data_IF_188741019882
#
_entry.id   IF_188741019882
#
_cell.length_a   1.000
_cell.length_b   1.000
_cell.length_c   1.000
_cell.angle_alpha   90.00
_cell.angle_beta   90.00
_cell.angle_gamma   90.00
#
_symmetry.space_group_name_H-M   'P 1'
#
loop_
_entity.id
_entity.type
_entity.pdbx_description
1 polymer ?
#
# COMPACT_ATOMS: atom_id res chain seq x y z
N UNK A 1 -26.82 18.14 -3.78
CA UNK A 1 -25.89 17.04 -4.42
C UNK A 1 -26.30 15.54 -3.96
N UNK A 2 -26.38 14.82 -5.42
CA UNK A 2 -27.00 13.32 -4.80
C UNK A 2 -26.10 12.57 -3.82
N UNK A 3 -27.11 11.86 -2.95
CA UNK A 3 -26.79 11.00 -2.07
C UNK A 3 -26.22 10.03 -2.01
N UNK A 4 -25.37 9.68 -3.45
CA UNK A 4 -24.34 8.63 -3.71
C UNK A 4 -23.26 9.04 -3.27
N UNK A 5 -23.13 7.37 -2.44
CA UNK A 5 -22.03 7.27 -1.59
C UNK A 5 -21.96 7.71 -0.06
N UNK A 6 -23.28 8.01 0.82
CA UNK A 6 -23.24 9.10 1.87
C UNK A 6 -22.39 7.47 3.20
N UNK A 7 -22.39 6.66 1.96
CA UNK A 7 -22.17 5.21 3.18
C UNK A 7 -20.74 5.00 3.34
N UNK A 8 -20.28 5.68 2.50
CA UNK A 8 -18.79 5.17 2.24
C UNK A 8 -18.03 6.60 3.02
N UNK A 9 -17.26 6.42 4.12
CA UNK A 9 -16.32 7.21 4.61
C UNK A 9 -15.82 8.17 3.94
N UNK A 10 -15.30 9.46 3.76
CA UNK A 10 -14.99 10.37 2.41
C UNK A 10 -15.78 10.10 1.21
N UNK A 11 -16.18 9.36 0.95
CA UNK A 11 -17.44 9.11 -0.17
C UNK A 11 -16.77 8.65 -1.62
N UNK A 12 -15.26 7.69 -1.23
CA UNK A 12 -14.99 7.11 -2.22
C UNK A 12 -14.27 5.86 -1.38
N UNK A 13 -13.63 5.07 -2.15
CA UNK A 13 -12.60 4.05 -1.47
C UNK A 13 -13.62 3.13 -1.37
N UNK A 14 -14.93 2.01 -2.00
CA UNK A 14 -15.76 1.14 -1.56
C UNK A 14 -14.97 0.36 -1.05
N UNK A 15 -14.14 -0.24 -1.42
CA UNK A 15 -12.69 -1.38 -1.33
C UNK A 15 -11.74 -0.82 -1.04
N UNK A 16 -11.05 -1.45 0.23
CA UNK A 16 -9.69 -0.67 1.02
C UNK A 16 -9.09 -2.12 1.49
N UNK A 17 -8.20 -2.33 1.23
CA UNK A 17 -7.14 -3.39 2.05
C UNK A 17 -7.07 -2.61 3.36
N UNK A 18 -7.08 -4.06 4.10
CA UNK A 18 -6.65 -3.91 5.38
C UNK A 18 -6.02 -5.01 5.76
N UNK A 19 -4.62 -3.91 6.59
CA UNK A 19 -2.93 -4.60 6.73
C UNK A 19 -3.10 -4.45 8.45
N UNK A 20 -2.47 -5.70 8.24
CA UNK A 20 -1.83 -5.56 9.76
C UNK A 20 0.10 -5.20 10.19
N UNK A 21 0.54 -4.93 10.83
CA UNK A 21 1.91 -4.50 10.67
C UNK A 21 2.74 -4.13 12.30
N UNK A 22 3.99 -3.59 11.77
CA UNK A 22 4.82 -3.07 13.46
C UNK A 22 4.13 -1.59 12.65
N UNK A 23 4.38 -1.14 13.77
CA UNK A 23 4.75 0.54 13.90
C UNK A 23 5.21 1.55 13.17
N UNK A 24 6.07 0.88 12.76
CA UNK A 24 6.54 1.68 11.51
C UNK A 24 5.94 1.68 10.15
N UNK A 25 5.19 0.89 10.16
CA UNK A 25 4.47 0.34 8.42
C UNK A 25 3.53 1.58 8.29
N UNK A 26 3.33 2.96 9.02
CA UNK A 26 2.86 4.02 8.29
C UNK A 26 3.74 4.76 7.43
N UNK A 27 5.03 4.74 8.06
CA UNK A 27 6.45 5.48 7.75
C UNK A 27 7.05 4.68 6.35
N UNK A 28 6.85 3.49 6.65
CA UNK A 28 6.97 3.00 5.28
C UNK A 28 6.33 3.32 4.05
N UNK A 29 4.87 2.69 4.39
CA UNK A 29 3.92 3.48 2.97
C UNK A 29 4.40 5.52 2.35
N UNK A 30 4.20 6.06 3.91
CA UNK A 30 4.95 7.75 3.69
C UNK A 30 6.07 7.72 2.49
N UNK A 31 7.30 6.89 2.75
CA UNK A 31 8.66 6.83 2.26
C UNK A 31 8.53 6.07 1.14
N UNK A 32 7.87 5.20 0.88
CA UNK A 32 7.80 4.21 -0.99
C UNK A 32 7.06 4.17 -1.74
N UNK A 33 5.97 5.17 -1.31
CA UNK A 33 4.26 5.49 -1.72
C UNK A 33 4.11 6.99 -1.70
N UNK A 34 4.79 7.92 -0.92
CA UNK A 34 4.11 9.45 -0.30
C UNK A 34 2.43 9.21 -0.34
N UNK A 35 2.21 8.01 0.70
CA UNK A 35 0.74 8.10 0.93
C UNK A 35 0.62 9.00 2.59
N UNK A 36 0.00 9.28 2.32
CA UNK A 36 -0.61 10.23 3.78
C UNK A 36 -1.36 9.93 4.57
N UNK A 37 -1.09 10.21 6.04
CA UNK A 37 -1.73 9.49 7.16
C UNK A 37 -3.28 10.35 7.60
N UNK A 38 -4.03 10.34 7.57
CA UNK A 38 -5.38 11.21 7.37
C UNK A 38 -6.47 10.73 8.76
N UNK A 39 -6.23 9.57 9.18
CA UNK A 39 -6.26 9.42 10.82
C UNK A 39 -5.47 8.54 11.83
N UNK A 40 -5.51 8.63 13.00
CA UNK A 40 -5.03 7.70 13.76
C UNK A 40 -5.71 7.68 15.17
N UNK A 41 -5.95 6.44 15.33
CA UNK A 41 -6.92 6.08 16.21
C UNK A 41 -6.36 4.62 17.65
N UNK A 42 -5.99 5.54 18.99
CA UNK A 42 -5.93 3.91 19.76
C UNK A 42 -6.59 2.92 19.69
N UNK A 43 -6.26 1.87 19.90
CA UNK A 43 -7.23 1.18 19.83
C UNK A 43 -6.91 -0.32 21.09
N UNK A 44 -5.95 -0.05 21.98
CA UNK A 44 -5.54 -0.67 23.52
C UNK A 44 -4.04 -0.01 24.02
N UNK A 45 -3.15 -0.73 24.67
CA UNK A 45 -2.42 -0.51 25.25
C UNK A 45 -1.21 -0.32 24.90
N UNK A 46 -0.74 -0.81 23.50
CA UNK A 46 -0.08 -0.64 22.16
C UNK A 46 0.13 -0.96 21.23
N UNK A 47 -1.59 -0.16 20.43
CA UNK A 47 -1.89 -0.60 19.13
C UNK A 47 -2.70 0.73 18.69
N UNK A 48 -2.75 1.04 17.27
CA UNK A 48 -3.25 1.94 16.65
C UNK A 48 -4.08 1.48 15.40
N UNK A 49 -5.57 1.78 15.38
CA UNK A 49 -6.25 2.05 13.61
C UNK A 49 -5.76 2.96 12.83
N UNK A 50 -4.95 3.33 12.16
CA UNK A 50 -4.44 4.04 10.96
C UNK A 50 -5.51 3.63 9.63
N UNK A 51 -5.65 5.27 8.94
CA UNK A 51 -5.83 5.26 7.49
C UNK A 51 -5.19 6.08 6.99
N UNK A 52 -4.44 5.51 6.27
CA UNK A 52 -3.31 6.49 4.96
C UNK A 52 -4.02 6.40 3.17
N UNK A 53 -3.90 7.32 2.92
CA UNK A 53 -4.50 7.62 1.89
C UNK A 53 -3.18 7.73 0.89
N UNK A 54 -3.58 7.12 0.01
CA UNK A 54 -3.10 7.29 -1.72
C UNK A 54 -3.72 7.22 -2.75
N UNK A 55 -3.68 8.72 -3.16
CA UNK A 55 -4.27 9.22 -4.46
C UNK A 55 -5.94 9.54 -3.73
N UNK A 56 -6.65 8.69 -4.55
CA UNK A 56 -8.04 8.27 -4.27
C UNK A 56 -8.25 6.55 -3.79
N UNK A 57 -7.00 6.12 -2.69
CA UNK A 57 -7.59 5.19 -2.35
C UNK A 57 -6.86 5.03 -0.69
N UNK A 58 -7.79 4.58 0.23
CA UNK A 58 -7.45 4.11 1.34
C UNK A 58 -7.06 3.15 1.93
N UNK A 59 -5.74 2.86 2.79
CA UNK A 59 -5.58 1.57 3.22
C UNK A 59 -6.03 1.53 4.29
N UNK A 60 -6.29 0.81 5.26
CA UNK A 60 -6.89 0.28 6.62
C UNK A 60 -5.84 -0.53 7.28
N UNK A 61 -5.10 0.64 8.18
CA UNK A 61 -3.83 -0.70 9.30
C UNK A 61 -4.32 -0.81 10.40
N UNK A 62 -4.04 -1.86 11.24
CA UNK A 62 -3.87 -2.10 12.51
C UNK A 62 -2.51 -2.56 12.78
N UNK A 63 -1.84 -1.59 13.38
CA UNK A 63 -0.10 -1.59 13.93
C UNK A 63 -0.39 -1.90 15.12
N UNK A 64 0.54 -2.35 15.47
CA UNK A 64 1.34 -2.97 17.39
C UNK A 64 2.08 -4.16 17.20
N UNK A 65 2.64 -4.28 18.42
CA UNK A 65 3.44 -5.31 18.52
C UNK A 65 2.79 -6.41 18.41
N UNK A 66 1.74 -6.84 18.89
CA UNK A 66 0.64 -7.58 18.85
C UNK A 66 0.22 -8.26 17.88
N UNK A 67 -0.10 -6.89 16.69
CA UNK A 67 -0.25 -7.49 14.62
C UNK A 67 0.63 -7.63 14.03
N UNK A 68 1.93 -7.43 14.52
CA UNK A 68 3.30 -8.11 13.44
C UNK A 68 2.99 -9.64 12.51
N UNK A 69 2.40 -10.58 13.28
CA UNK A 69 2.25 -11.66 13.35
C UNK A 69 0.87 -12.41 13.00
N UNK A 70 -0.44 -11.41 12.83
CA UNK A 70 -1.58 -12.00 12.57
C UNK A 70 -2.18 -12.27 11.27
N UNK A 71 -1.66 -11.77 10.19
CA UNK A 71 -1.52 -12.12 8.54
C UNK A 71 -1.31 -11.46 7.66
N UNK A 72 -0.32 -11.89 7.04
CA UNK A 72 0.27 -11.25 5.50
C UNK A 72 -0.55 -10.59 4.52
N UNK A 73 -0.86 -9.25 4.39
CA UNK A 73 -1.72 -8.63 2.96
C UNK A 73 -0.72 -9.42 1.82
N UNK A 74 -1.21 -9.28 0.93
CA UNK A 74 -1.00 -8.66 -0.57
C UNK A 74 -2.04 -7.34 -1.12
N UNK A 75 -0.81 -6.38 -1.36
CA UNK A 75 -1.98 -5.41 -2.52
C UNK A 75 -1.08 -5.29 -3.35
N UNK A 76 -1.60 -4.74 -4.55
CA UNK A 76 -1.52 -4.13 -5.74
C UNK A 76 -1.47 -2.61 -6.14
N UNK A 77 -0.47 -2.19 -6.00
CA UNK A 77 -0.80 -0.27 -6.30
C UNK A 77 -0.03 -0.13 -7.75
N UNK A 78 -0.94 0.71 -7.99
CA UNK A 78 -0.66 1.79 -9.06
C UNK A 78 0.59 2.73 -8.94
N UNK A 79 1.21 2.64 -8.94
CA UNK A 79 2.54 4.10 -9.26
C UNK A 79 3.17 4.94 -10.32
N UNK A 80 3.09 5.98 -10.68
CA UNK A 80 3.66 6.61 -11.52
C UNK A 80 5.25 6.01 -11.85
N UNK A 81 5.94 5.59 -11.27
CA UNK A 81 7.07 4.87 -11.22
C UNK A 81 7.56 3.33 -11.13
N UNK A 82 7.47 2.59 -11.34
CA UNK A 82 8.03 0.88 -10.49
C UNK A 82 9.42 1.19 -10.26
N UNK A 83 10.20 1.57 -11.53
CA UNK A 83 11.64 1.53 -10.85
C UNK A 83 12.16 2.54 -9.30
N UNK A 84 11.19 4.04 -10.04
CA UNK A 84 11.41 4.80 -8.58
C UNK A 84 11.14 4.11 -7.13
N UNK A 85 9.75 3.83 -7.13
CA UNK A 85 9.31 3.22 -6.04
C UNK A 85 9.67 1.97 -4.92
N UNK A 86 10.03 1.03 -6.27
CA UNK A 86 10.83 0.01 -6.20
C UNK A 86 12.42 0.44 -5.26
N UNK A 87 12.95 1.64 -6.04
CA UNK A 87 14.08 1.82 -5.24
C UNK A 87 14.17 2.23 -3.95
N UNK A 88 13.11 3.71 -3.33
CA UNK A 88 12.20 3.80 -2.61
C UNK A 88 12.03 2.39 -1.56
N UNK A 89 11.46 1.74 -1.71
CA UNK A 89 11.11 0.54 -1.12
C UNK A 89 11.93 -0.23 -0.21
N UNK A 90 13.21 -0.77 -1.46
CA UNK A 90 14.91 -0.66 -1.27
C UNK A 90 15.32 -0.39 -0.13
N UNK A 91 15.30 0.96 -0.02
CA UNK A 91 15.97 1.88 0.43
C UNK A 91 15.33 2.36 1.74
N UNK A 92 13.28 1.93 2.29
CA UNK A 92 13.15 1.64 3.33
C UNK A 92 13.25 -0.07 4.26
N UNK A 93 13.78 -0.72 3.90
CA UNK A 93 14.14 -1.58 4.37
C UNK A 93 13.28 -2.97 4.03
N UNK A 94 12.42 -2.43 2.79
CA UNK A 94 12.01 -3.58 1.81
C UNK A 94 12.49 -4.72 1.68
N UNK A 95 12.20 -6.25 1.65
CA UNK A 95 13.00 -7.03 0.43
C UNK A 95 12.42 -7.71 -0.57
N UNK A 96 13.47 -7.39 -1.74
CA UNK A 96 13.06 -7.85 -3.00
C UNK A 96 12.07 -9.03 -3.48
N UNK A 97 11.28 -9.34 -4.12
CA UNK A 97 10.76 -10.64 -4.83
C UNK A 97 10.68 -10.62 -6.17
N UNK A 98 10.47 -9.65 -6.86
CA UNK A 98 10.29 -9.46 -8.18
C UNK A 98 11.15 -8.46 -8.33
N UNK A 99 12.32 -7.94 -9.41
CA UNK A 99 12.56 -6.86 -9.69
C UNK A 99 11.70 -6.44 -11.03
N UNK A 100 11.64 -5.04 -11.49
CA UNK A 100 11.06 -4.42 -12.26
C UNK A 100 11.47 -5.03 -13.38
N UNK A 101 9.90 -5.21 -14.38
CA UNK A 101 10.27 -5.96 -15.62
C UNK A 101 8.71 -5.69 -16.13
N UNK A 102 9.23 -5.34 -17.31
CA UNK A 102 8.04 -5.10 -18.36
C UNK A 102 7.39 -6.71 -18.59
N UNK A 103 5.75 -6.11 -18.99
CA UNK A 103 4.91 -7.68 -19.22
C UNK A 103 4.41 -7.65 -20.01
N UNK A 104 3.76 -8.74 -20.60
CA UNK A 104 3.36 -8.62 -22.30
C UNK A 104 1.61 -8.59 -22.12
N UNK A 105 1.93 -8.06 -21.11
CA UNK A 105 0.10 -7.24 -21.11
C UNK A 105 0.23 -5.80 -20.85
N UNK A 106 1.77 -5.13 -21.13
CA UNK A 106 1.60 -3.84 -21.35
C UNK A 106 1.87 -3.01 -19.67
N UNK A 107 2.34 -3.96 -18.81
CA UNK A 107 2.54 -3.09 -18.18
C UNK A 107 4.03 -3.51 -17.91
N UNK A 108 4.66 -2.39 -16.81
CA UNK A 108 5.70 -2.33 -15.96
C UNK A 108 6.03 -2.97 -14.69
N UNK A 109 5.86 -4.02 -13.95
CA UNK A 109 5.75 -4.37 -12.59
C UNK A 109 6.57 -4.97 -11.57
N UNK A 110 6.48 -4.54 -10.36
CA UNK A 110 7.81 -5.34 -9.71
C UNK A 110 7.13 -5.65 -8.29
N UNK A 111 7.67 -6.68 -7.51
CA UNK A 111 7.05 -6.99 -5.82
C UNK A 111 8.43 -6.44 -4.97
N UNK A 112 7.87 -6.74 -3.69
CA UNK A 112 8.53 -6.67 -2.79
C UNK A 112 8.11 -6.42 -1.06
N UNK A 113 8.45 -7.37 -0.26
CA UNK A 113 8.34 -7.27 1.24
C UNK A 113 8.15 -6.47 2.12
N UNK A 114 7.08 -5.57 2.64
CA UNK A 114 8.17 -5.04 4.10
C UNK A 114 7.98 -5.65 5.20
N UNK A 115 8.78 -4.74 6.31
CA UNK A 115 9.36 -5.24 7.65
C UNK A 115 7.71 -6.32 8.48
N UNK A 116 6.64 -5.76 7.95
CA UNK A 116 5.21 -6.53 8.42
C UNK A 116 5.62 -7.92 7.91
N UNK A 117 6.06 -8.17 6.64
CA UNK A 117 5.89 -9.00 5.75
C UNK A 117 4.18 -9.02 5.02
N UNK A 118 4.28 -7.69 4.50
CA UNK A 118 3.12 -7.57 3.72
C UNK A 118 3.91 -7.84 2.21
N UNK A 119 2.75 -8.32 0.94
CA UNK A 119 3.70 -8.36 0.12
C UNK A 119 2.93 -7.18 -0.59
N UNK A 120 3.67 -6.11 -1.41
CA UNK A 120 3.09 -5.19 -2.28
C UNK A 120 3.80 -5.41 -3.51
N UNK A 121 2.81 -5.47 -4.68
CA UNK A 121 3.06 -5.67 -6.16
C UNK A 121 2.76 -4.22 -6.49
N UNK A 122 3.32 -3.67 -7.17
CA UNK A 122 3.52 -2.31 -8.03
C UNK A 122 3.63 -2.50 -9.45
N UNK A 123 2.27 -1.35 -10.30
CA UNK A 123 2.63 -1.87 -11.56
C UNK A 123 2.72 -0.23 -12.43
N UNK A 124 2.54 0.03 -13.26
CA UNK A 124 2.35 1.23 -14.17
C UNK A 124 1.81 1.07 -15.49
N UNK A 125 1.24 1.19 -16.11
CA UNK A 125 0.22 0.49 -17.49
C UNK A 125 1.54 1.49 -18.46
N UNK A 126 1.80 0.71 -19.67
CA UNK A 126 3.33 1.22 -20.47
C UNK A 126 2.63 1.44 -21.66
N UNK A 127 1.30 1.13 -21.88
CA UNK A 127 1.01 0.71 -22.86
C UNK A 127 0.77 -1.15 -24.27
N UNK A 128 -0.01 -0.94 -24.64
CA UNK A 128 0.46 -2.40 -25.86
C UNK A 128 1.47 -2.03 -26.81
N UNK A 129 2.30 -3.02 -26.13
CA UNK A 129 3.50 -2.94 -27.44
C UNK A 129 2.53 -3.59 -28.85
N UNK A 130 1.98 -2.45 -29.52
CA UNK A 130 1.61 -3.16 -30.98
C UNK A 130 2.77 -3.32 -32.05
N UNK A 131 3.11 -4.82 -31.69
CA UNK A 131 3.41 -5.19 -33.20
C UNK A 131 2.56 -5.22 -34.22
#
# INVERSE_FOLDING_TARGET
MSAKNSYMRYGYCAVRPYLYGRLDLPDFLKQTFGAEEIERTATGKQGFHVEMKLEDSIMELEIGDECAHTTQGSTYVYVESVDATYQRALQAGATSLAEPQDKPYGERNAGFKDASGNTWWIGTYIGSHSN
#
